data_IF_872028372983
#
_entry.id   IF_872028372983
#
_cell.length_a   1.000
_cell.length_b   1.000
_cell.length_c   1.000
_cell.angle_alpha   90.00
_cell.angle_beta   90.00
_cell.angle_gamma   90.00
#
_symmetry.space_group_name_H-M   'P 1'
#
loop_
_entity.id
_entity.type
_entity.pdbx_description
1 polymer ?
#
# COMPACT_ATOMS: atom_id res chain seq x y z
N UNK A 1 42.91 15.07 -0.32
CA UNK A 1 42.40 13.80 -1.47
C UNK A 1 40.74 13.41 -0.63
N UNK A 2 40.35 13.39 -1.83
CA UNK A 2 38.75 12.67 -1.72
C UNK A 2 37.26 13.54 -1.32
N UNK A 3 36.90 14.12 -2.15
CA UNK A 3 35.68 15.46 -2.42
C UNK A 3 35.15 14.67 -3.19
N UNK A 4 35.52 13.85 -3.81
CA UNK A 4 34.85 13.06 -5.66
C UNK A 4 33.07 12.30 -5.04
N UNK A 5 33.12 12.25 -3.75
CA UNK A 5 31.86 11.32 -4.17
C UNK A 5 30.25 11.99 -4.30
N UNK A 6 30.36 13.00 -3.71
CA UNK A 6 29.15 13.75 -4.40
C UNK A 6 28.96 13.94 -5.55
N UNK A 7 29.80 14.08 -6.17
CA UNK A 7 29.29 14.79 -7.77
C UNK A 7 29.35 12.96 -8.56
N UNK A 8 30.01 12.15 -8.10
CA UNK A 8 29.86 11.17 -9.12
C UNK A 8 28.36 10.36 -8.83
N UNK A 9 28.14 10.52 -7.41
CA UNK A 9 26.79 10.27 -7.37
C UNK A 9 25.42 10.87 -7.91
N UNK A 10 25.69 12.16 -7.90
CA UNK A 10 24.61 12.71 -8.73
C UNK A 10 24.68 12.91 -10.34
N UNK A 11 25.96 12.57 -10.73
CA UNK A 11 25.93 12.58 -12.19
C UNK A 11 25.53 10.89 -12.73
N UNK A 12 25.72 10.27 -11.41
CA UNK A 12 24.99 8.48 -11.52
C UNK A 12 23.59 8.59 -11.46
N UNK A 13 23.41 9.50 -10.90
CA UNK A 13 21.55 9.38 -10.32
C UNK A 13 20.59 9.76 -11.80
N UNK A 14 21.49 10.96 -12.74
CA UNK A 14 20.81 12.17 -14.06
C UNK A 14 20.44 10.56 -15.04
N UNK A 15 22.08 10.12 -15.23
CA UNK A 15 22.14 9.25 -16.31
C UNK A 15 20.76 7.97 -15.87
N UNK A 16 21.00 7.32 -14.55
CA UNK A 16 19.89 6.63 -14.38
C UNK A 16 18.91 7.10 -14.64
N UNK A 17 18.10 8.41 -14.54
CA UNK A 17 16.92 8.78 -14.59
C UNK A 17 17.32 9.22 -16.13
N UNK A 18 17.86 9.52 -17.01
CA UNK A 18 17.61 9.78 -18.21
C UNK A 18 17.59 8.40 -19.02
N UNK A 19 18.11 7.53 -18.28
CA UNK A 19 18.12 5.78 -19.09
C UNK A 19 16.66 5.66 -18.79
N UNK A 20 15.83 5.55 -17.26
CA UNK A 20 14.65 5.39 -17.26
C UNK A 20 13.23 6.10 -18.25
N UNK A 21 13.72 7.24 -18.25
CA UNK A 21 12.97 8.08 -19.59
C UNK A 21 13.11 7.99 -20.93
N UNK A 22 14.21 7.99 -21.27
CA UNK A 22 14.54 6.77 -22.30
C UNK A 22 13.80 5.64 -22.67
N UNK A 23 13.99 4.72 -21.61
CA UNK A 23 13.25 3.39 -21.76
C UNK A 23 11.70 3.26 -21.77
N UNK A 24 11.09 4.21 -21.40
CA UNK A 24 10.00 4.59 -21.22
C UNK A 24 9.31 5.00 -22.76
N UNK A 25 9.97 5.85 -23.55
CA UNK A 25 9.98 6.83 -24.87
C UNK A 25 9.79 5.31 -25.82
N UNK A 26 11.17 4.35 -25.59
CA UNK A 26 11.47 3.28 -26.78
C UNK A 26 10.51 1.87 -26.22
N UNK A 27 9.70 1.85 -25.03
CA UNK A 27 8.93 1.11 -24.72
C UNK A 27 7.50 1.17 -25.52
N UNK A 28 6.92 2.77 -25.28
CA UNK A 28 5.48 3.12 -25.83
C UNK A 28 6.22 2.94 -27.32
N UNK A 29 6.93 3.40 -28.01
CA UNK A 29 6.80 3.40 -29.77
C UNK A 29 6.97 2.01 -29.60
N UNK A 30 7.48 0.80 -29.12
CA UNK A 30 7.43 -0.16 -29.90
C UNK A 30 6.24 -1.41 -29.47
N UNK A 31 5.62 -1.14 -28.71
CA UNK A 31 4.49 -1.78 -27.76
C UNK A 31 3.02 -1.03 -28.34
N UNK A 32 3.33 -0.06 -28.12
CA UNK A 32 1.84 1.03 -28.68
C UNK A 32 1.77 1.86 -29.70
N UNK A 33 2.88 2.02 -30.60
CA UNK A 33 2.60 2.26 -31.64
C UNK A 33 2.65 3.76 -31.61
N UNK A 34 3.35 4.70 -30.41
CA UNK A 34 3.19 5.37 -29.75
C UNK A 34 4.06 6.51 -29.96
N UNK A 35 3.71 7.72 -29.83
CA UNK A 35 5.17 9.44 -29.70
C UNK A 35 4.82 9.62 -28.46
N UNK A 36 5.78 9.45 -27.58
CA UNK A 36 5.66 10.25 -26.26
C UNK A 36 5.86 12.28 -26.29
N UNK A 37 4.58 12.41 -26.00
CA UNK A 37 5.10 14.21 -25.64
C UNK A 37 4.90 14.79 -24.27
N UNK A 38 4.82 13.91 -23.20
CA UNK A 38 5.17 14.19 -21.87
C UNK A 38 5.12 13.02 -20.61
N UNK A 39 5.97 13.07 -19.83
CA UNK A 39 6.25 12.06 -18.77
C UNK A 39 6.38 12.93 -17.65
N UNK A 40 5.21 12.39 -16.93
CA UNK A 40 5.10 13.02 -15.34
C UNK A 40 5.66 12.28 -14.19
N UNK A 41 6.79 12.58 -13.49
CA UNK A 41 6.88 11.66 -12.44
C UNK A 41 5.60 12.06 -11.50
N UNK A 42 4.94 10.92 -10.60
CA UNK A 42 4.14 11.08 -9.83
C UNK A 42 4.68 10.93 -8.43
N UNK A 43 4.27 12.11 -7.61
CA UNK A 43 4.95 11.70 -6.28
C UNK A 43 4.72 10.64 -4.93
N UNK A 44 5.46 9.94 -4.97
CA UNK A 44 4.63 8.46 -4.13
C UNK A 44 6.29 7.82 -3.76
N UNK A 45 5.68 6.68 -2.86
CA UNK A 45 6.54 6.26 -2.45
C UNK A 45 7.12 5.21 -3.14
N UNK A 46 6.28 4.71 -3.88
CA UNK A 46 6.56 3.79 -5.13
C UNK A 46 7.53 4.71 -6.35
N UNK A 47 8.23 4.38 -7.68
CA UNK A 47 8.66 4.93 -8.61
C UNK A 47 7.19 5.37 -9.19
N UNK A 48 5.94 5.67 -9.79
CA UNK A 48 5.26 5.90 -11.11
C UNK A 48 5.59 7.08 -12.08
N UNK A 49 5.22 6.63 -13.14
CA UNK A 49 5.16 7.77 -14.27
C UNK A 49 3.81 7.76 -14.89
N UNK A 50 3.11 8.82 -15.18
CA UNK A 50 2.04 9.35 -16.34
C UNK A 50 2.80 9.61 -17.19
N UNK A 51 2.34 9.03 -18.31
CA UNK A 51 3.58 9.07 -19.27
C UNK A 51 1.85 9.48 -20.59
N UNK A 52 2.29 10.28 -21.33
CA UNK A 52 0.91 11.14 -22.64
C UNK A 52 1.60 10.81 -23.22
N UNK A 53 1.27 9.99 -24.95
CA UNK A 53 1.92 9.84 -26.29
C UNK A 53 0.52 10.08 -27.17
N UNK A 54 1.00 10.10 -28.50
CA UNK A 54 0.28 10.03 -29.61
C UNK A 54 0.35 8.71 -30.45
N UNK A 55 -0.98 8.69 -30.73
CA UNK A 55 -0.76 7.02 -31.52
C UNK A 55 -2.06 7.25 -32.47
N UNK A 56 -2.23 6.58 -33.48
CA UNK A 56 -3.20 6.77 -34.63
C UNK A 56 -3.91 7.92 -34.49
N UNK A 57 -3.00 9.17 -34.28
CA UNK A 57 -4.13 10.13 -34.45
C UNK A 57 -4.86 11.05 -32.96
N UNK A 58 -4.58 9.89 -32.06
CA UNK A 58 -5.21 10.48 -30.88
C UNK A 58 -4.18 10.19 -29.60
N UNK A 59 -4.49 11.45 -28.74
CA UNK A 59 -3.56 11.08 -27.72
C UNK A 59 -4.55 10.15 -26.48
N UNK A 60 -3.66 9.49 -25.84
CA UNK A 60 -3.87 8.56 -24.72
C UNK A 60 -2.61 8.42 -23.46
N UNK A 61 -3.02 8.28 -22.64
CA UNK A 61 -2.07 8.10 -21.22
C UNK A 61 -2.59 6.92 -20.82
N UNK A 62 -0.99 6.63 -20.62
CA UNK A 62 -0.71 5.26 -19.58
C UNK A 62 -0.15 5.58 -17.80
N UNK A 63 0.00 4.76 -17.27
CA UNK A 63 0.55 4.62 -16.11
C UNK A 63 1.77 3.68 -15.99
N UNK A 64 3.43 4.05 -16.13
CA UNK A 64 4.09 2.76 -15.76
C UNK A 64 4.34 2.92 -14.18
N UNK A 65 3.81 1.79 -13.62
CA UNK A 65 4.02 1.28 -12.05
C UNK A 65 5.04 0.94 -11.99
N UNK A 66 6.24 1.75 -11.60
CA UNK A 66 7.41 0.94 -10.99
C UNK A 66 7.66 0.34 -10.34
N UNK A 67 8.85 -0.46 -9.68
CA UNK A 67 9.24 -1.34 -8.72
C UNK A 67 9.66 -0.67 -7.60
N UNK A 68 9.25 -0.90 -6.15
CA UNK A 68 10.19 -0.18 -4.71
C UNK A 68 11.58 -0.57 -4.70
N UNK A 69 12.69 0.06 -4.41
CA UNK A 69 13.86 0.08 -4.22
C UNK A 69 13.91 -0.81 -3.35
N UNK A 70 13.00 -1.21 -2.44
CA UNK A 70 12.82 -2.22 -1.37
C UNK A 70 12.35 -3.40 -1.35
N UNK A 71 12.03 -3.82 -2.34
CA UNK A 71 10.64 -4.96 -3.02
C UNK A 71 11.77 -5.44 -3.85
N UNK A 72 11.57 -7.28 -4.16
CA UNK A 72 12.02 -7.55 -5.29
C UNK A 72 11.42 -8.14 -6.69
N UNK A 73 11.29 -7.52 -7.65
CA UNK A 73 11.61 -7.55 -8.86
C UNK A 73 9.98 -8.74 -8.97
N UNK A 74 10.09 -9.74 -8.46
CA UNK A 74 9.25 -10.45 -8.35
C UNK A 74 7.70 -10.14 -7.48
N UNK A 75 7.90 -9.05 -6.73
CA UNK A 75 6.60 -8.78 -5.68
C UNK A 75 5.59 -7.78 -6.98
N UNK A 76 6.53 -6.76 -8.06
CA UNK A 76 5.76 -6.43 -9.34
C UNK A 76 5.26 -6.99 -10.02
N UNK A 77 5.80 -8.42 -10.78
CA UNK A 77 5.51 -9.04 -11.07
C UNK A 77 4.45 -9.74 -10.74
N UNK A 78 4.29 -10.43 -10.14
CA UNK A 78 3.51 -11.24 -8.97
C UNK A 78 2.05 -10.35 -8.96
N UNK A 79 1.91 -8.68 -9.08
CA UNK A 79 0.79 -7.41 -9.02
C UNK A 79 0.32 -7.87 -10.27
N UNK A 80 1.11 -7.77 -11.42
CA UNK A 80 0.85 -7.33 -12.99
C UNK A 80 0.35 -8.77 -13.40
N UNK A 81 0.84 -9.93 -13.25
CA UNK A 81 0.16 -11.66 -13.21
C UNK A 81 -1.59 -11.03 -12.64
N UNK A 82 -1.19 -11.09 -11.69
CA UNK A 82 -2.58 -10.77 -10.79
C UNK A 82 -3.87 -10.05 -11.24
N UNK A 83 -3.33 -8.83 -11.96
CA UNK A 83 -4.37 -8.31 -12.55
C UNK A 83 -4.57 -8.72 -13.60
N UNK A 84 -3.90 -8.96 -14.35
CA UNK A 84 -4.28 -10.00 -15.52
C UNK A 84 -5.38 -10.88 -15.78
N UNK A 85 -5.09 -11.98 -14.66
CA UNK A 85 -5.79 -12.81 -14.51
C UNK A 85 -7.56 -12.14 -14.20
N UNK A 86 -7.55 -11.37 -13.32
CA UNK A 86 -8.85 -10.33 -12.58
C UNK A 86 -9.76 -10.06 -13.80
N UNK A 87 -8.79 -9.26 -14.58
CA UNK A 87 -9.57 -8.71 -16.10
C UNK A 87 -9.55 -9.73 -17.00
N UNK A 88 -9.15 -11.05 -17.02
CA UNK A 88 -9.48 -12.13 -17.94
C UNK A 88 -11.03 -12.33 -17.06
N UNK A 89 -11.02 -12.39 -15.95
CA UNK A 89 -12.26 -12.96 -15.23
C UNK A 89 -13.15 -11.59 -15.17
N UNK A 90 -13.34 -10.73 -16.27
CA UNK A 90 -14.40 -9.53 -15.88
C UNK A 90 -14.38 -8.77 -14.41
N UNK A 91 -13.09 -9.07 -13.63
CA UNK A 91 -13.23 -8.00 -12.95
C UNK A 91 -12.60 -6.43 -13.81
N UNK A 92 -13.11 -5.56 -12.56
CA UNK A 92 -12.50 -4.04 -13.23
C UNK A 92 -11.49 -3.32 -12.71
N UNK A 93 -10.39 -3.94 -13.41
CA UNK A 93 -9.09 -3.37 -13.17
C UNK A 93 -8.27 -2.80 -14.60
N UNK A 94 -7.76 -2.17 -14.37
CA UNK A 94 -6.87 -1.27 -15.40
C UNK A 94 -5.89 -1.60 -16.15
N UNK A 95 -6.23 -2.14 -17.58
CA UNK A 95 -5.78 -3.06 -18.91
C UNK A 95 -4.57 -3.21 -18.19
N UNK A 96 -3.61 -4.34 -18.64
CA UNK A 96 -2.09 -4.10 -18.47
C UNK A 96 -1.84 -4.52 -20.06
N UNK A 97 -0.57 -3.34 -20.42
CA UNK A 97 -0.15 -3.64 -21.38
C UNK A 97 1.02 -4.65 -21.77
N UNK A 98 1.74 -4.38 -20.63
CA UNK A 98 2.76 -5.42 -20.50
C UNK A 98 3.80 -4.94 -19.87
N UNK A 99 5.35 -5.51 -19.45
CA UNK A 99 5.97 -5.00 -18.70
C UNK A 99 7.51 -4.14 -19.41
N UNK A 100 8.27 -3.71 -18.74
CA UNK A 100 9.07 -2.99 -18.69
C UNK A 100 10.38 -3.24 -17.87
N UNK A 101 11.98 -3.63 -19.03
CA UNK A 101 12.79 -3.96 -18.09
C UNK A 101 13.29 -2.29 -17.44
N UNK A 102 13.32 -1.39 -17.64
CA UNK A 102 14.27 -0.10 -17.83
C UNK A 102 13.31 1.07 -18.18
N UNK A 103 12.77 1.56 -16.63
CA UNK A 103 12.65 1.44 -15.52
C UNK A 103 11.80 -0.09 -15.45
N UNK A 104 11.90 -1.19 -14.87
CA UNK A 104 11.53 -1.85 -14.04
C UNK A 104 10.17 -1.74 -13.62
N UNK A 105 9.17 -2.11 -14.56
CA UNK A 105 7.71 -1.28 -14.35
C UNK A 105 7.11 -2.28 -15.14
N UNK A 106 5.89 -2.43 -15.17
CA UNK A 106 5.02 -2.74 -15.67
C UNK A 106 3.65 -1.57 -16.09
N UNK A 107 3.56 -1.84 -17.59
CA UNK A 107 2.42 -0.60 -17.89
C UNK A 107 1.20 -0.97 -17.98
N UNK A 108 -0.12 -0.06 -17.37
CA UNK A 108 -1.29 -0.01 -17.36
C UNK A 108 -1.78 1.13 -17.69
N UNK A 109 -3.53 0.95 -17.24
CA UNK A 109 -4.42 2.40 -18.16
C UNK A 109 -4.27 3.21 -16.78
N UNK A 110 -4.27 4.54 -17.87
CA UNK A 110 -4.62 5.96 -16.63
C UNK A 110 -6.04 5.86 -16.59
N UNK A 111 -6.00 5.58 -15.34
CA UNK A 111 -7.49 6.02 -14.82
C UNK A 111 -7.58 7.24 -14.86
N UNK A 112 -8.50 7.78 -15.39
CA UNK A 112 -8.75 9.51 -15.05
C UNK A 112 -9.93 9.68 -13.59
N UNK A 113 -9.73 10.10 -12.70
CA UNK A 113 -10.72 10.26 -11.41
C UNK A 113 -10.59 11.46 -10.45
N UNK A 114 -11.20 12.26 -10.37
CA UNK A 114 -10.95 13.35 -9.56
C UNK A 114 -11.05 13.03 -7.77
N UNK A 115 -11.23 11.65 -7.89
CA UNK A 115 -11.38 10.97 -6.61
C UNK A 115 -10.00 9.84 -6.29
N UNK A 116 -9.26 10.82 -6.11
CA UNK A 116 -7.96 10.31 -5.94
C UNK A 116 -7.73 10.98 -4.39
N UNK A 117 -7.99 10.41 -3.62
CA UNK A 117 -7.60 11.36 -2.23
C UNK A 117 -6.63 10.10 -1.43
N UNK A 118 -5.24 10.10 -1.61
CA UNK A 118 -4.11 9.49 -0.80
C UNK A 118 -4.25 10.25 0.10
N UNK A 119 -4.51 9.45 1.83
CA UNK A 119 -4.21 9.93 2.61
C UNK A 119 -3.02 8.81 3.70
N UNK A 120 -2.05 9.67 3.24
CA UNK A 120 -0.91 9.19 4.50
C UNK A 120 -1.52 9.66 5.74
N UNK A 121 -1.48 8.86 6.53
CA UNK A 121 -2.08 9.14 7.74
C UNK A 121 -2.19 10.17 8.22
N UNK A 122 -1.02 11.13 8.02
CA UNK A 122 -0.65 12.44 8.72
C UNK A 122 -1.43 13.76 8.01
N UNK A 123 -1.89 13.22 6.58
CA UNK A 123 -2.38 14.64 5.95
C UNK A 123 -4.32 13.81 5.85
N UNK A 124 -4.80 12.79 6.61
CA UNK A 124 -5.96 12.11 6.48
C UNK A 124 -5.98 12.71 8.28
N UNK A 125 -5.49 12.75 9.23
CA UNK A 125 -5.79 13.75 10.82
C UNK A 125 -6.14 15.02 10.48
N UNK A 126 -4.88 15.42 9.37
CA UNK A 126 -5.60 17.12 9.32
C UNK A 126 -6.30 17.20 8.19
N UNK A 127 -6.96 16.19 7.26
CA UNK A 127 -7.65 16.31 5.89
C UNK A 127 -8.91 14.99 6.14
N UNK A 128 -9.58 15.19 7.15
CA UNK A 128 -10.41 13.54 7.01
C UNK A 128 -11.09 13.53 5.80
N UNK A 129 -11.23 12.05 5.14
CA UNK A 129 -12.42 12.09 4.67
C UNK A 129 -13.83 12.05 4.67
N UNK A 130 -14.79 12.71 3.40
CA UNK A 130 -15.76 13.05 3.94
C UNK A 130 -16.74 11.95 3.26
N UNK A 131 -17.46 11.45 3.76
CA UNK A 131 -18.36 10.61 3.18
C UNK A 131 -19.50 11.00 2.25
N UNK A 132 -19.51 11.56 1.23
CA UNK A 132 -20.98 11.74 0.52
C UNK A 132 -21.36 10.96 0.25
N UNK A 133 -22.27 11.21 -0.22
CA UNK A 133 -23.70 9.92 -1.42
C UNK A 133 -23.37 9.63 -2.24
N UNK A 134 -22.60 10.26 -2.81
CA UNK A 134 -21.88 9.68 -4.29
C UNK A 134 -20.59 8.60 -3.59
N UNK A 135 -19.82 8.74 -2.97
CA UNK A 135 -18.79 8.21 -2.02
C UNK A 135 -19.28 7.01 -1.74
N UNK A 136 -20.76 7.21 -0.76
CA UNK A 136 -21.57 5.83 0.13
C UNK A 136 -21.76 5.14 -0.94
N UNK A 137 -22.12 5.60 -1.99
CA UNK A 137 -22.94 5.00 -3.27
C UNK A 137 -21.85 3.93 -4.16
N UNK A 138 -21.09 4.47 -4.28
CA UNK A 138 -19.60 3.72 -5.14
C UNK A 138 -18.74 2.68 -3.88
N UNK A 139 -19.01 2.71 -2.46
CA UNK A 139 -18.26 1.80 -1.80
C UNK A 139 -19.37 0.85 -1.30
N UNK A 140 -20.50 1.00 -1.61
CA UNK A 140 -21.58 -0.08 -1.41
C UNK A 140 -21.39 -1.12 -2.93
N UNK A 141 -21.35 -0.43 -4.11
CA UNK A 141 -21.01 -0.43 -5.70
C UNK A 141 -19.53 -1.58 -4.98
N UNK A 142 -18.64 -0.87 -4.45
CA UNK A 142 -17.59 -1.37 -4.54
C UNK A 142 -17.46 -3.05 -3.94
N UNK A 143 -18.85 -3.24 -2.49
CA UNK A 143 -18.76 -4.76 -1.90
C UNK A 143 -19.31 -5.53 -3.59
N UNK A 144 -19.88 -4.97 -4.54
CA UNK A 144 -20.83 -6.27 -5.38
C UNK A 144 -18.98 -6.59 -5.94
N UNK A 145 -18.55 -5.75 -6.30
CA UNK A 145 -17.49 -6.14 -7.01
C UNK A 145 -16.00 -6.70 -6.52
N UNK A 146 -16.24 -6.98 -4.93
CA UNK A 146 -15.12 -7.12 -3.84
C UNK A 146 -15.78 -8.88 -3.64
N UNK A 147 -17.36 -9.06 -3.76
CA UNK A 147 -17.62 -10.38 -4.01
C UNK A 147 -17.67 -11.14 -5.36
N UNK A 148 -17.21 -10.91 -6.65
CA UNK A 148 -17.01 -10.51 -7.45
C UNK A 148 -15.68 -11.11 -7.56
N UNK A 149 -14.70 -10.61 -7.53
CA UNK A 149 -13.36 -11.02 -6.99
C UNK A 149 -13.02 -12.22 -6.40
N UNK A 150 -13.61 -11.88 -5.04
CA UNK A 150 -14.01 -13.84 -4.53
C UNK A 150 -14.43 -14.74 -4.88
N UNK A 151 -15.00 -14.76 -6.23
CA UNK A 151 -15.64 -15.58 -7.00
C UNK A 151 -14.67 -15.89 -7.88
N UNK A 152 -13.74 -15.55 -8.29
CA UNK A 152 -12.95 -15.95 -9.44
C UNK A 152 -12.48 -16.86 -8.77
N UNK A 153 -12.14 -18.22 -10.19
CA UNK A 153 -11.80 -19.48 -9.46
C UNK A 153 -10.33 -19.42 -8.98
N UNK A 154 -9.96 -20.49 -8.54
CA UNK A 154 -8.63 -20.36 -7.61
C UNK A 154 -7.53 -21.14 -8.71
N UNK A 155 -7.95 -22.02 -9.77
CA UNK A 155 -7.59 -22.50 -10.88
C UNK A 155 -7.40 -21.17 -11.92
N UNK A 156 -7.38 -20.32 -12.14
CA UNK A 156 -7.12 -19.24 -13.36
C UNK A 156 -5.53 -18.65 -12.52
N UNK A 157 -5.36 -18.93 -10.89
CA UNK A 157 -3.92 -18.42 -10.49
C UNK A 157 -2.85 -19.32 -10.36
N UNK A 158 -3.37 -20.65 -11.09
CA UNK A 158 -2.10 -21.83 -10.97
C UNK A 158 -0.85 -21.20 -11.55
N UNK A 159 -0.71 -20.47 -12.21
CA UNK A 159 0.73 -20.10 -12.83
C UNK A 159 1.00 -19.31 -12.32
N UNK A 160 0.78 -18.39 -11.08
CA UNK A 160 1.53 -17.18 -10.10
C UNK A 160 1.74 -17.78 -9.49
N UNK A 161 3.34 -18.34 -9.10
CA UNK A 161 3.87 -19.36 -8.06
C UNK A 161 3.62 -19.11 -7.09
N UNK A 162 3.33 -17.63 -6.55
CA UNK A 162 3.00 -17.41 -4.99
C UNK A 162 1.47 -17.63 -4.82
N UNK A 163 0.44 -17.95 -5.93
CA UNK A 163 -0.43 -18.28 -5.72
C UNK A 163 -1.05 -20.11 -6.25
N UNK A 164 0.07 -20.51 -6.38
CA UNK A 164 0.41 -21.92 -7.29
C UNK A 164 -0.45 -23.25 -6.56
N UNK A 165 -0.35 -22.83 -4.96
CA UNK A 165 -0.17 -24.02 -4.11
C UNK A 165 -1.52 -23.40 -2.97
N UNK A 166 -2.90 -23.31 -2.93
CA UNK A 166 -3.66 -22.82 -2.07
C UNK A 166 -3.43 -23.69 -0.69
N UNK A 167 -3.52 -22.70 0.50
CA UNK A 167 -3.71 -23.39 2.12
C UNK A 167 -4.61 -24.46 1.79
N UNK A 168 -4.44 -25.84 2.72
CA UNK A 168 -5.39 -26.51 2.80
C UNK A 168 -5.99 -27.00 4.20
N UNK A 169 -7.28 -26.50 4.78
CA UNK A 169 -7.57 -26.76 6.18
C UNK A 169 -7.58 -25.23 6.87
N UNK A 170 -8.20 -24.71 7.85
CA UNK A 170 -8.47 -23.59 8.51
C UNK A 170 -6.89 -23.07 8.99
N UNK A 171 -6.23 -23.74 9.79
CA UNK A 171 -5.01 -23.40 10.28
C UNK A 171 -4.24 -22.21 9.30
N UNK A 172 -3.93 -23.34 8.12
CA UNK A 172 -3.26 -22.92 6.77
C UNK A 172 -3.99 -21.96 6.30
N UNK A 173 -5.49 -21.38 5.67
CA UNK A 173 -6.24 -20.89 5.34
C UNK A 173 -6.08 -19.22 6.23
N UNK A 174 -6.29 -19.49 7.72
CA UNK A 174 -6.22 -18.54 8.66
C UNK A 174 -4.81 -17.81 8.39
N UNK A 175 -3.08 -18.76 8.20
CA UNK A 175 -1.94 -18.29 8.89
C UNK A 175 -1.53 -17.83 7.36
N UNK A 176 -2.05 -18.21 6.33
CA UNK A 176 -1.38 -18.34 5.40
C UNK A 176 -0.30 -16.65 4.96
N UNK A 177 -1.26 -15.76 4.94
CA UNK A 177 -0.38 -14.51 4.69
C UNK A 177 0.17 -13.84 6.04
N UNK A 178 -0.17 -14.16 7.20
CA UNK A 178 0.11 -13.57 8.42
C UNK A 178 1.60 -14.07 8.34
N UNK A 179 1.83 -15.46 8.50
CA UNK A 179 2.77 -16.05 8.39
C UNK A 179 4.30 -15.83 7.47
N UNK A 180 3.51 -15.51 6.36
CA UNK A 180 4.29 -15.03 5.27
C UNK A 180 5.15 -13.93 5.51
N UNK A 181 3.81 -12.37 6.36
CA UNK A 181 4.67 -11.49 6.61
C UNK A 181 5.46 -11.65 7.87
N UNK A 182 5.16 -12.31 8.50
CA UNK A 182 5.79 -12.36 10.11
C UNK A 182 7.56 -13.10 10.06
N UNK A 183 7.54 -13.78 9.04
CA UNK A 183 8.93 -14.20 7.98
C UNK A 183 9.62 -13.14 7.66
N UNK A 184 8.82 -12.08 6.72
CA UNK A 184 9.76 -11.12 6.23
C UNK A 184 10.02 -10.15 7.63
N UNK A 185 8.86 -10.02 8.80
CA UNK A 185 9.32 -9.36 10.12
C UNK A 185 10.75 -9.76 10.61
N UNK A 186 10.77 -11.08 10.99
CA UNK A 186 12.10 -12.29 11.49
C UNK A 186 12.90 -11.59 9.92
N UNK A 187 13.12 -11.73 9.12
CA UNK A 187 14.15 -11.70 8.15
C UNK A 187 14.78 -9.96 8.37
N UNK A 188 14.18 -9.04 8.45
CA UNK A 188 14.00 -7.70 8.37
C UNK A 188 14.27 -7.26 9.87
N UNK A 189 15.02 -7.68 10.90
CA UNK A 189 14.41 -7.77 12.40
C UNK A 189 13.37 -6.55 12.80
N UNK A 190 12.30 -6.61 11.94
CA UNK A 190 11.11 -5.88 12.12
C UNK A 190 10.33 -6.48 13.32
N UNK A 191 10.52 -7.34 14.17
CA UNK A 191 9.35 -8.13 14.94
C UNK A 191 9.88 -7.46 16.12
N UNK A 192 8.86 -7.50 17.48
CA UNK A 192 8.78 -6.81 18.64
C UNK A 192 7.82 -7.59 19.44
N UNK A 193 7.89 -7.38 20.50
CA UNK A 193 6.92 -7.72 21.62
C UNK A 193 5.62 -7.82 21.27
N UNK A 194 5.30 -7.03 20.59
CA UNK A 194 3.88 -6.73 20.69
C UNK A 194 3.60 -7.67 19.03
N UNK A 195 4.17 -7.80 17.73
CA UNK A 195 4.01 -8.88 16.75
C UNK A 195 4.55 -10.36 17.36
N UNK A 196 5.19 -10.46 18.51
CA UNK A 196 4.75 -11.92 18.98
C UNK A 196 4.16 -11.88 19.45
N UNK A 197 3.40 -11.22 20.52
CA UNK A 197 2.19 -11.59 20.95
C UNK A 197 1.08 -12.00 20.14
N UNK A 198 0.87 -10.90 19.01
CA UNK A 198 -0.46 -11.05 17.93
C UNK A 198 0.19 -12.68 17.45
N UNK A 199 1.25 -12.25 17.22
CA UNK A 199 1.56 -13.93 16.20
C UNK A 199 1.31 -15.41 17.06
N UNK A 200 1.18 -15.37 18.39
CA UNK A 200 1.31 -16.10 19.17
C UNK A 200 -0.55 -16.40 19.70
N UNK A 201 -1.16 -15.58 19.58
CA UNK A 201 -2.79 -15.14 19.82
C UNK A 201 -3.31 -15.71 18.68
N UNK A 202 -2.99 -15.23 17.42
CA UNK A 202 -3.18 -15.75 15.95
C UNK A 202 -3.05 -17.02 15.96
N UNK A 203 -2.33 -17.57 15.92
CA UNK A 203 -1.90 -19.27 16.15
C UNK A 203 -3.32 -19.63 17.35
N UNK A 204 -3.22 -19.68 18.15
CA UNK A 204 -3.89 -20.25 19.05
C UNK A 204 -5.46 -19.87 18.93
N UNK A 205 -5.61 -19.30 18.09
CA UNK A 205 -7.44 -18.66 17.54
C UNK A 205 -8.00 -18.63 16.72
N UNK A 206 -7.43 -19.36 15.79
CA UNK A 206 -7.86 -20.03 14.18
C UNK A 206 -9.22 -20.33 14.17
N UNK A 207 -9.59 -19.76 13.26
CA UNK A 207 -11.26 -19.79 13.17
C UNK A 207 -11.73 -21.20 12.50
N UNK A 208 -11.69 -22.70 13.34
CA UNK A 208 -11.72 -24.08 12.52
C UNK A 208 -12.42 -24.16 11.91
N UNK A 209 -14.06 -23.57 11.61
CA UNK A 209 -14.49 -24.09 10.79
C UNK A 209 -14.73 -23.57 9.23
N UNK A 210 -13.35 -22.16 9.52
CA UNK A 210 -13.30 -21.67 7.87
C UNK A 210 -12.35 -21.99 7.35
N UNK A 211 -12.63 -23.46 6.67
CA UNK A 211 -11.98 -24.47 5.55
C UNK A 211 -11.82 -24.58 3.90
N UNK A 212 -12.86 -22.95 3.65
CA UNK A 212 -12.74 -23.18 2.34
C UNK A 212 -11.98 -21.60 1.90
N UNK A 213 -11.12 -21.47 1.25
CA UNK A 213 -10.07 -20.47 0.79
C UNK A 213 -10.96 -20.48 -0.63
N UNK A 214 -10.07 -18.54 -0.67
CA UNK A 214 -10.64 -17.57 -2.00
C UNK A 214 -9.65 -16.89 -2.40
N UNK A 215 -9.46 -16.36 -3.70
CA UNK A 215 -8.79 -15.47 -3.79
C UNK A 215 -8.63 -14.54 -2.75
N UNK A 216 -8.21 -13.77 -2.46
CA UNK A 216 -8.44 -12.37 -2.16
C UNK A 216 -7.22 -11.16 -2.33
N UNK A 217 -8.06 -9.91 -2.64
CA UNK A 217 -7.33 -8.70 -2.91
C UNK A 217 -5.81 -8.40 -1.92
N UNK A 218 -6.54 -8.94 -0.92
CA UNK A 218 -5.47 -8.63 0.49
C UNK A 218 -5.52 -7.62 1.16
N UNK A 219 -5.79 -6.12 0.09
CA UNK A 219 -5.73 -4.58 1.03
C UNK A 219 -7.32 -3.81 0.35
N UNK A 220 -8.04 -4.56 0.81
CA UNK A 220 -9.32 -4.43 0.12
C UNK A 220 -9.88 -3.06 0.62
N UNK A 221 -10.50 -2.05 -0.21
CA UNK A 221 -11.03 -0.43 -0.30
C UNK A 221 -9.98 0.01 -1.23
N UNK A 222 -9.42 -0.64 -2.09
CA UNK A 222 -8.59 0.28 -3.14
C UNK A 222 -9.49 0.44 -4.40
N UNK A 223 -10.09 1.64 -4.51
CA UNK A 223 -10.89 1.71 -5.24
C UNK A 223 -10.92 3.05 -6.21
N UNK A 224 -11.12 3.20 -7.83
CA UNK A 224 -11.18 4.44 -8.27
C UNK A 224 -12.93 4.23 -8.94
N UNK A 225 -13.49 5.87 -8.24
CA UNK A 225 -14.37 5.99 -8.74
C UNK A 225 -15.11 7.82 -9.59
N UNK A 226 -16.15 7.61 -10.08
CA UNK A 226 -16.97 8.75 -10.59
C UNK A 226 -18.11 8.82 -10.12
N UNK A 227 -18.63 9.62 -9.43
CA UNK A 227 -19.45 9.39 -8.76
C UNK A 227 -19.75 8.37 -7.71
N UNK A 228 -21.14 7.97 -8.29
CA UNK A 228 -21.68 6.43 -7.56
C UNK A 228 -20.53 5.11 -8.45
N UNK A 229 -20.03 5.26 -9.43
CA UNK A 229 -19.49 4.40 -10.03
C UNK A 229 -18.31 4.24 -10.00
N UNK A 230 -18.09 2.50 -9.48
CA UNK A 230 -16.50 2.03 -9.66
C UNK A 230 -16.13 1.70 -10.82
N UNK A 231 -14.92 2.69 -10.87
CA UNK A 231 -14.43 2.15 -12.41
C UNK A 231 -13.23 1.24 -12.45
N UNK A 232 -12.62 1.31 -11.12
CA UNK A 232 -11.24 0.25 -11.07
C UNK A 232 -10.97 0.03 -9.90
N UNK A 233 -10.44 -1.32 -9.24
CA UNK A 233 -9.71 -1.91 -8.47
C UNK A 233 -8.49 -1.72 -8.83
N UNK A 234 -7.95 -1.81 -7.22
CA UNK A 234 -5.96 -1.25 -7.51
C UNK A 234 -5.77 -1.71 -6.38
N UNK A 235 -4.10 -1.93 -6.16
CA UNK A 235 -3.41 -2.59 -5.58
C UNK A 235 -3.55 -3.59 -5.05
N UNK A 236 -3.03 -5.22 -6.15
CA UNK A 236 -3.03 -6.23 -5.53
C UNK A 236 -1.87 -6.79 -5.25
N UNK A 237 -0.92 -6.22 -4.77
CA UNK A 237 0.45 -6.23 -4.59
C UNK A 237 0.68 -7.31 -3.13
N UNK A 238 -0.05 -7.03 -2.31
CA UNK A 238 -0.62 -8.49 -1.36
C UNK A 238 -1.37 -8.93 -0.92
N UNK A 239 -2.13 -9.13 -2.78
CA UNK A 239 -2.85 -10.20 -2.62
C UNK A 239 -2.62 -11.91 -2.48
N UNK A 240 -3.85 -12.49 -2.26
CA UNK A 240 -3.57 -14.09 -1.81
C UNK A 240 -4.72 -14.94 -1.84
N UNK A 241 -4.19 -16.10 -1.40
CA UNK A 241 -5.40 -17.15 -1.23
C UNK A 241 -5.68 -16.91 0.25
N UNK A 242 -6.60 -17.06 0.76
CA UNK A 242 -6.74 -17.04 1.92
C UNK A 242 -8.48 -17.62 2.33
N UNK A 243 -9.06 -16.50 3.36
CA UNK A 243 -10.77 -16.26 3.53
C UNK A 243 -11.27 -15.03 3.42
N UNK A 244 -12.43 -14.93 2.66
CA UNK A 244 -12.58 -13.56 2.24
C UNK A 244 -13.30 -12.17 3.07
N UNK A 245 -13.10 -12.94 4.66
CA UNK A 245 -13.24 -12.17 5.85
C UNK A 245 -11.81 -11.20 6.21
N UNK A 246 -10.74 -11.47 5.41
CA UNK A 246 -9.40 -10.99 5.89
C UNK A 246 -9.52 -9.52 4.82
N UNK A 247 -10.56 -9.48 3.59
CA UNK A 247 -10.64 -8.30 3.23
C UNK A 247 -11.70 -7.53 3.73
N UNK A 248 -12.99 -8.04 4.47
CA UNK A 248 -13.86 -7.41 5.13
C UNK A 248 -13.30 -6.91 6.12
N UNK A 249 -12.00 -6.96 7.08
CA UNK A 249 -11.55 -7.22 7.50
C UNK A 249 -10.98 -5.90 7.72
N UNK A 250 -10.25 -5.94 6.26
CA UNK A 250 -9.43 -4.72 5.89
C UNK A 250 -9.74 -3.66 6.08
N UNK A 251 -11.14 -3.62 5.71
CA UNK A 251 -12.50 -2.56 5.41
C UNK A 251 -12.62 -1.62 7.17
N UNK A 252 -12.66 -2.75 7.73
CA UNK A 252 -12.84 -2.32 9.66
C UNK A 252 -11.34 -1.78 9.91
N UNK A 253 -10.36 -2.00 9.50
CA UNK A 253 -9.12 -1.97 9.96
C UNK A 253 -8.79 -0.63 9.37
N UNK A 254 -9.08 -0.18 8.39
CA UNK A 254 -9.15 1.28 7.59
C UNK A 254 -10.24 2.06 8.17
N UNK A 255 -10.77 2.00 8.40
CA UNK A 255 -12.00 2.89 8.95
C UNK A 255 -11.92 3.72 9.49
N UNK A 256 -10.50 4.13 10.85
CA UNK A 256 -10.30 5.16 11.40
C UNK A 256 -9.64 6.25 10.48
N UNK A 257 -9.35 5.71 9.67
CA UNK A 257 -8.04 6.51 8.93
C UNK A 257 -8.97 7.10 7.40
N UNK A 258 -9.39 6.25 6.99
CA UNK A 258 -10.38 6.22 5.45
C UNK A 258 -11.17 6.22 6.10
N UNK A 259 -12.71 7.04 5.71
CA UNK A 259 -14.32 7.28 5.85
C UNK A 259 -15.11 6.13 5.17
N UNK A 260 -14.79 4.93 5.68
CA UNK A 260 -15.96 3.58 5.20
C UNK A 260 -17.27 4.01 5.40
N UNK A 261 -17.58 4.73 6.01
CA UNK A 261 -19.16 4.74 6.55
C UNK A 261 -19.73 3.71 7.21
N UNK A 262 -20.90 3.06 7.14
CA UNK A 262 -21.81 2.40 7.66
C UNK A 262 -21.12 0.87 7.40
N UNK A 263 -19.81 0.45 7.93
CA UNK A 263 -19.12 -0.74 7.69
C UNK A 263 -20.16 -2.06 7.88
N UNK A 264 -21.32 -2.01 9.31
CA UNK A 264 -22.34 -3.09 9.08
C UNK A 264 -23.18 -3.20 7.61
N UNK A 265 -23.35 -2.00 6.99
CA UNK A 265 -24.25 -2.23 6.10
C UNK A 265 -23.20 -2.34 4.56
N UNK A 266 -21.91 -2.09 4.52
CA UNK A 266 -21.53 -2.92 3.83
C UNK A 266 -21.26 -4.24 4.19
N UNK A 267 -21.00 -4.47 4.77
CA UNK A 267 -20.97 -6.45 5.42
C UNK A 267 -22.75 -6.99 4.71
N UNK A 268 -23.41 -6.37 5.00
CA UNK A 268 -25.02 -6.73 4.05
C UNK A 268 -25.05 -6.54 3.16
N UNK A 269 -24.34 -5.69 2.79
CA UNK A 269 -24.10 -5.64 1.09
C UNK A 269 -23.68 -6.86 0.33
N UNK A 270 -22.63 -6.79 0.97
CA UNK A 270 -21.33 -8.16 0.23
C UNK A 270 -22.10 -9.42 0.59
N UNK A 271 -23.08 -10.00 1.90
CA UNK A 271 -23.44 -11.21 2.05
C UNK A 271 -24.92 -11.42 0.80
N UNK A 272 -25.32 -10.14 0.36
CA UNK A 272 -26.36 -10.19 -0.38
C UNK A 272 -25.51 -10.46 -2.12
N UNK A 273 -24.73 -9.87 -2.19
CA UNK A 273 -23.87 -9.77 -3.56
C UNK A 273 -23.27 -11.52 -3.74
N UNK A 274 -22.95 -11.82 -2.68
CA UNK A 274 -21.79 -13.04 -2.80
C UNK A 274 -23.21 -14.26 -2.10
N UNK A 275 -23.75 -13.86 -1.75
CA UNK A 275 -24.82 -15.34 -0.99
C UNK A 275 -24.44 -16.09 -0.03
N UNK A 276 -22.88 -15.56 0.22
CA UNK A 276 -22.92 -16.24 1.46
C UNK A 276 -22.43 -15.22 2.83
N UNK A 277 -23.01 -15.83 4.50
CA UNK A 277 -23.09 -15.07 5.26
C UNK A 277 -21.79 -14.70 6.13
N UNK A 278 -21.82 -13.32 6.80
CA UNK A 278 -20.64 -12.72 7.17
C UNK A 278 -20.32 -13.27 8.31
N UNK A 279 -19.40 -13.60 9.06
CA UNK A 279 -19.10 -14.05 10.32
C UNK A 279 -18.14 -12.64 11.07
N UNK A 280 -18.86 -12.55 11.68
CA UNK A 280 -17.73 -11.01 12.68
C UNK A 280 -17.38 -11.47 13.26
N UNK A 281 -17.27 -12.74 14.63
CA UNK A 281 -15.82 -13.37 15.23
C UNK A 281 -15.04 -13.36 14.67
N UNK A 282 -14.94 -14.03 13.11
CA UNK A 282 -14.08 -14.12 12.08
C UNK A 282 -13.81 -13.18 11.73
N UNK A 283 -14.19 -12.13 11.50
CA UNK A 283 -13.84 -10.64 11.14
C UNK A 283 -12.84 -9.86 12.03
N UNK A 284 -13.30 -10.30 13.41
CA UNK A 284 -12.19 -9.42 14.43
C UNK A 284 -11.48 -10.46 14.45
N UNK A 285 -11.05 -11.82 14.48
CA UNK A 285 -9.82 -12.53 13.70
C UNK A 285 -9.09 -12.13 12.87
N UNK A 286 -9.49 -11.93 11.56
CA UNK A 286 -8.81 -11.47 10.52
C UNK A 286 -8.42 -9.22 10.76
N UNK A 287 -9.10 -9.01 11.55
CA UNK A 287 -8.54 -7.89 11.50
C UNK A 287 -7.76 -7.76 12.28
N UNK A 288 -7.21 -8.97 13.46
CA UNK A 288 -5.84 -8.61 14.38
C UNK A 288 -4.91 -9.38 12.99
N UNK A 289 -4.91 -10.37 12.56
CA UNK A 289 -4.25 -10.72 11.19
C UNK A 289 -3.92 -9.77 10.29
N UNK A 290 -4.71 -8.74 9.67
CA UNK A 290 -4.30 -7.72 8.67
C UNK A 290 -3.70 -6.60 9.49
N UNK A 291 -3.87 -6.10 10.88
CA UNK A 291 -3.51 -5.09 11.14
C UNK A 291 -2.06 -5.48 12.01
N UNK A 292 -1.92 -7.11 11.77
CA UNK A 292 -0.03 -7.70 12.46
C UNK A 292 0.88 -7.35 11.12
N UNK A 293 0.06 -7.81 9.75
CA UNK A 293 0.52 -7.12 8.58
C UNK A 293 1.24 -5.96 8.20
N UNK A 294 0.22 -5.38 8.61
CA UNK A 294 0.28 -3.76 8.06
C UNK A 294 1.47 -3.12 9.41
N UNK A 295 1.64 -3.55 10.46
CA UNK A 295 2.13 -3.15 11.51
C UNK A 295 3.79 -3.41 11.66
N UNK A 296 3.79 -4.86 10.79
CA UNK A 296 5.14 -5.09 10.35
C UNK A 296 5.55 -4.29 9.27
N UNK A 297 4.68 -3.93 8.06
CA UNK A 297 4.82 -2.55 6.72
C UNK A 297 5.47 -1.39 7.27
N UNK A 298 4.53 -1.33 8.48
CA UNK A 298 4.62 0.77 8.93
C UNK A 298 6.00 0.72 9.66
N UNK A 299 7.01 -1.02 10.35
CA UNK A 299 8.13 -0.90 10.40
C UNK A 299 9.19 -1.15 9.55
N UNK A 300 8.73 -1.09 8.23
CA UNK A 300 10.15 -1.39 6.92
C UNK A 300 9.88 -0.12 6.65
N UNK A 301 9.00 1.07 6.71
CA UNK A 301 8.69 2.53 6.27
C UNK A 301 9.59 3.40 7.25
N UNK A 302 9.91 2.66 8.47
CA UNK A 302 10.73 3.19 9.22
C UNK A 302 12.08 2.80 9.42
N UNK A 303 12.60 2.16 8.46
CA UNK A 303 14.16 2.07 8.21
C UNK A 303 14.77 3.09 8.06
N UNK A 304 15.71 3.77 8.77
CA UNK A 304 16.52 4.84 8.21
C UNK A 304 17.21 4.88 7.06
N UNK A 305 18.05 3.88 6.60
CA UNK A 305 18.57 3.43 5.69
C UNK A 305 17.66 3.18 3.94
N UNK A 306 16.39 3.10 4.32
CA UNK A 306 15.69 2.77 3.20
C UNK A 306 15.07 4.00 2.04
N UNK A 307 15.58 4.16 1.26
CA UNK A 307 15.18 5.00 -0.12
C UNK A 307 13.94 5.04 0.08
N UNK A 308 13.23 6.08 0.08
CA UNK A 308 11.82 6.83 -0.29
C UNK A 308 10.93 6.17 1.46
N UNK A 309 11.69 5.52 2.78
CA UNK A 309 11.15 5.38 3.76
C UNK A 309 10.30 6.79 4.35
N UNK A 310 9.52 6.90 4.85
CA UNK A 310 8.76 7.55 5.92
C UNK A 310 8.78 6.89 6.99
N UNK A 311 9.92 7.81 7.93
CA UNK A 311 9.86 7.68 9.28
C UNK A 311 8.74 7.97 10.48
N UNK A 312 8.20 9.24 9.96
CA UNK A 312 7.45 9.90 10.64
C UNK A 312 6.04 9.23 10.39
N UNK A 313 5.52 8.50 9.43
CA UNK A 313 4.56 8.01 8.43
C UNK A 313 4.60 6.95 9.34
N UNK A 314 5.45 6.11 9.33
CA UNK A 314 5.63 4.31 9.75
C UNK A 314 5.55 4.60 11.63
N UNK A 315 5.98 5.11 11.79
CA UNK A 315 5.78 5.54 13.48
C UNK A 315 4.30 5.69 14.08
N UNK A 316 3.43 6.60 13.17
CA UNK A 316 2.42 6.73 13.46
C UNK A 316 1.48 5.27 13.17
N UNK A 317 1.85 5.03 12.17
CA UNK A 317 0.81 4.02 11.53
C UNK A 317 1.01 2.62 12.71
N UNK A 318 2.35 2.11 12.88
CA UNK A 318 3.11 1.50 13.73
C UNK A 318 2.01 1.53 15.08
N UNK A 319 2.32 3.20 16.17
CA UNK A 319 1.13 2.92 17.07
C UNK A 319 -0.04 3.05 16.92
N UNK A 320 -0.38 3.61 15.89
CA UNK A 320 -2.18 3.25 15.54
C UNK A 320 -2.29 1.88 15.17
N UNK A 321 -1.97 1.06 14.26
CA UNK A 321 -2.49 -0.05 13.98
C UNK A 321 -2.59 -0.99 15.27
N UNK A 322 -0.83 -1.04 15.67
CA UNK A 322 -1.00 -2.17 17.17
C UNK A 322 -1.79 -1.67 17.82
N UNK A 323 -2.15 -0.77 18.51
CA UNK A 323 -3.18 -0.28 19.31
C UNK A 323 -4.74 -1.08 19.13
N UNK A 324 -4.57 -0.56 17.84
CA UNK A 324 -6.45 -1.29 17.24
C UNK A 324 -6.28 -2.82 17.11
N UNK A 325 -5.60 -3.39 16.52
CA UNK A 325 -4.83 -4.76 16.80
C UNK A 325 -5.27 -5.38 18.30
N UNK A 326 -4.54 -4.59 19.25
CA UNK A 326 -5.07 -5.37 20.36
C UNK A 326 -6.54 -4.53 21.12
N UNK A 327 -7.46 -4.10 20.72
CA UNK A 327 -8.81 -3.60 20.73
C UNK A 327 -9.39 -4.67 20.25
N UNK A 328 -9.41 -5.08 19.20
CA UNK A 328 -9.94 -6.52 18.47
C UNK A 328 -9.63 -7.50 19.50
N UNK A 329 -8.63 -7.62 19.62
CA UNK A 329 -8.49 -9.23 21.02
C UNK A 329 -9.42 -8.43 22.20
N UNK A 330 -9.18 -7.55 22.68
CA UNK A 330 -10.26 -6.97 23.95
C UNK A 330 -11.91 -7.30 23.55
N UNK A 331 -12.25 -6.85 22.05
CA UNK A 331 -13.62 -6.56 21.97
C UNK A 331 -13.85 -8.18 21.67
N UNK A 332 -12.75 -9.72 21.29
CA UNK A 332 -13.15 -11.23 20.96
C UNK A 332 -13.68 -11.86 22.47
N UNK A 333 -12.51 -11.10 23.58
CA UNK A 333 -12.68 -11.39 25.02
C UNK A 333 -13.53 -11.22 25.75
N UNK A 334 -13.97 -10.14 25.45
CA UNK A 334 -15.31 -9.15 26.24
C UNK A 334 -14.82 -8.57 27.34
N UNK A 335 -13.53 -8.29 27.10
CA UNK A 335 -12.41 -7.02 28.09
C UNK A 335 -12.81 -5.76 27.93
N UNK A 336 -13.13 -4.92 28.90
CA UNK A 336 -13.60 -3.57 29.03
C UNK A 336 -12.38 -3.31 29.14
N UNK A 337 -12.24 -2.03 27.98
CA UNK A 337 -11.00 -1.33 27.89
C UNK A 337 -11.24 -0.09 28.83
N UNK A 338 -10.44 0.77 29.32
CA UNK A 338 -10.22 1.86 30.83
C UNK A 338 -9.93 3.01 29.82
N UNK A 339 -10.30 4.05 29.56
CA UNK A 339 -9.83 5.50 28.74
C UNK A 339 -9.30 6.05 29.68
N UNK A 340 -9.36 5.93 31.22
CA UNK A 340 -9.20 6.78 32.00
C UNK A 340 -7.26 6.72 32.27
N UNK A 341 -6.41 6.29 31.09
CA UNK A 341 -5.00 5.80 31.41
C UNK A 341 -4.21 7.42 30.51
N UNK A 342 -3.77 8.05 31.27
CA UNK A 342 -3.07 8.84 30.79
C UNK A 342 -1.59 8.13 30.68
N UNK A 343 -0.95 8.75 29.08
CA UNK A 343 0.41 8.60 29.33
C UNK A 343 1.56 9.12 30.28
N UNK A 344 2.33 8.46 30.83
CA UNK A 344 3.45 9.43 31.58
C UNK A 344 3.71 10.53 30.71
N UNK A 345 4.10 11.54 31.60
CA UNK A 345 4.75 12.93 31.01
C UNK A 345 6.11 12.54 30.49
N UNK A 346 5.94 13.52 29.34
CA UNK A 346 7.07 12.90 28.49
C UNK A 346 8.74 13.25 29.01
N UNK A 347 9.49 12.30 29.25
CA UNK A 347 10.45 12.17 30.27
C UNK A 347 11.04 12.68 28.64
N UNK A 348 11.93 13.93 28.54
CA UNK A 348 12.78 15.11 27.86
C UNK A 348 14.13 14.32 28.62
N UNK A 349 14.86 13.45 27.51
CA UNK A 349 16.58 13.35 28.33
C UNK A 349 16.92 14.85 27.36
N UNK A 350 17.75 15.25 28.59
CA UNK A 350 18.57 17.02 28.24
C UNK A 350 19.64 16.65 27.55
N UNK A 351 20.69 15.64 26.91
CA UNK A 351 21.35 15.42 26.50
C UNK A 351 20.83 15.08 24.65
N UNK A 352 20.04 13.85 24.75
CA UNK A 352 19.88 13.69 23.19
C UNK A 352 19.04 15.04 22.42
N UNK A 353 18.19 15.84 23.66
CA UNK A 353 17.25 16.89 22.49
C UNK A 353 18.27 18.17 22.78
N UNK A 354 19.29 18.24 23.56
CA UNK A 354 20.37 19.34 23.48
C UNK A 354 21.18 18.77 22.06
N UNK A 355 21.19 17.99 21.53
CA UNK A 355 21.18 17.63 19.93
C UNK A 355 20.57 18.21 18.74
N UNK A 356 19.13 17.58 19.16
CA UNK A 356 18.30 18.37 18.32
C UNK A 356 18.05 19.29 18.66
N UNK A 357 17.90 20.14 19.68
CA UNK A 357 17.83 21.68 19.83
C UNK A 357 18.66 22.53 19.17
N UNK A 358 19.91 22.34 19.34
CA UNK A 358 21.50 22.41 18.69
C UNK A 358 20.95 22.86 17.51
N UNK A 359 20.76 21.74 16.85
CA UNK A 359 20.33 21.18 15.20
C UNK A 359 19.42 22.51 15.04
N UNK A 360 18.41 22.38 15.49
CA UNK A 360 17.18 23.57 14.82
C UNK A 360 17.50 24.81 15.18
N UNK A 361 18.64 25.06 16.37
CA UNK A 361 19.30 26.70 16.13
C UNK A 361 20.16 27.02 15.12
N UNK A 362 20.80 25.88 14.81
CA UNK A 362 22.06 25.89 13.55
C UNK A 362 21.40 25.92 12.11
N UNK A 363 20.50 25.09 12.03
CA UNK A 363 19.16 25.40 10.94
C UNK A 363 18.71 26.84 10.70
N UNK A 364 18.16 26.80 12.17
CA UNK A 364 17.46 28.38 11.91
C UNK A 364 18.66 29.95 11.66
N UNK A 365 19.88 29.36 11.68
CA UNK A 365 21.11 30.43 11.57
C UNK A 365 21.81 30.16 10.27
N UNK A 366 21.14 28.75 9.03
CA UNK A 366 21.60 29.00 8.01
C UNK A 366 20.75 29.94 7.24
N UNK A 367 21.49 30.96 6.59
CA UNK A 367 20.63 31.70 6.13
C UNK A 367 19.79 31.12 4.71
N UNK A 368 18.15 31.40 5.27
CA UNK A 368 17.13 31.25 3.94
C UNK A 368 17.22 32.29 3.28
N UNK A 369 17.77 32.17 2.08
CA UNK A 369 17.38 33.16 1.42
C UNK A 369 17.03 33.10 -0.11
N UNK A 370 16.47 33.92 -0.69
CA UNK A 370 16.35 34.18 -2.25
C UNK A 370 17.90 34.93 -2.65
N UNK A 371 18.79 35.07 -1.78
CA UNK A 371 20.08 35.59 -1.89
C UNK A 371 21.09 34.26 -1.61
N UNK A 372 21.58 33.43 -2.46
CA UNK A 372 23.30 33.06 -2.95
C UNK A 372 23.66 34.11 -3.59
N UNK A 373 24.53 34.87 -2.97
CA UNK A 373 25.28 36.22 -3.73
C UNK A 373 25.95 35.38 -4.49
N UNK A 374 26.23 35.88 -5.68
CA UNK A 374 26.32 35.71 -6.93
C UNK A 374 27.71 34.87 -6.41
N UNK A 375 28.30 35.71 -6.04
CA UNK A 375 29.97 35.00 -5.73
C UNK A 375 29.80 33.88 -4.96
N UNK A 376 28.93 33.29 -4.16
CA UNK A 376 28.94 32.18 -3.97
C UNK A 376 28.45 30.72 -5.06
N UNK A 377 28.34 31.14 -6.18
CA UNK A 377 27.61 30.15 -7.27
C UNK A 377 29.09 29.79 -8.18
N UNK A 378 29.73 30.64 -8.08
CA UNK A 378 31.00 31.08 -8.92
C UNK A 378 32.87 30.25 -8.34
N UNK A 379 32.06 29.83 -6.73
CA UNK A 379 33.19 28.98 -6.25
C UNK A 379 34.09 28.51 -6.89
N UNK A 380 33.61 27.64 -8.21
CA UNK A 380 34.51 26.62 -8.70
C UNK A 380 35.06 27.59 -9.97
N UNK A 381 35.00 28.40 -10.35
CA UNK A 381 35.30 29.52 -11.42
C UNK A 381 35.48 28.12 -12.47
N UNK A 382 34.92 27.77 -13.64
CA UNK A 382 34.43 27.01 -14.13
C UNK A 382 34.04 27.90 -15.80
#
# INVERSE_FOLDING_TARGET
>A
MNTNSGQDTQLDEQRFEAQCLQGIRDWVASNLAGEVYDIVRLERWRPQWKVSYHTNGESRTVLFRGNRPVAPEESLRFEMETMQVLEAHDIKVPHIYGWVESPTAFVMDWIDTEDRAPGMLHTAIENPSVMTDDRWQAMLSYMDELADVHAVPLAAFKHIERLASPPVGAQDIAMHSVERMYQIGLATKNSDTTIEFLQTWLRCNVPAHRTIPSFISGDAGQFMSAGTEVLALLDFEIADIGDTHWDLAGLRGRHPYENMGDIPALYRRYEKASGKQVDLPVIAYYTVAFLQLAGIAAKLFMAPNSRGGNWIEGVMEYASIMRRALEAIAELRGIALSYDISLPDAQLKPLPESGLKKLLVDIKRLPTSSAFQQWERDLLQA
#
